data_IF_126399605853
#
_entry.id   IF_126399605853
#
_cell.length_a   1.000
_cell.length_b   1.000
_cell.length_c   1.000
_cell.angle_alpha   90.00
_cell.angle_beta   90.00
_cell.angle_gamma   90.00
#
_symmetry.space_group_name_H-M   'P 1'
#
loop_
_entity.id
_entity.type
_entity.pdbx_description
1 polymer ?
#
# COMPACT_ATOMS: atom_id res chain seq x y z
N UNK A 1 27.01 13.04 -13.25
CA UNK A 1 27.77 12.70 -11.85
C UNK A 1 26.78 11.80 -11.28
N UNK A 2 27.56 10.58 -10.86
CA UNK A 2 27.48 9.60 -10.05
C UNK A 2 27.55 9.74 -8.72
N UNK A 3 26.51 10.78 -8.37
CA UNK A 3 26.34 10.68 -6.83
C UNK A 3 26.04 9.73 -5.86
N UNK A 4 25.41 8.55 -6.42
CA UNK A 4 24.87 7.44 -5.95
C UNK A 4 25.30 6.03 -6.08
N UNK A 5 25.89 5.08 -5.65
CA UNK A 5 26.05 3.63 -6.15
C UNK A 5 24.47 3.12 -5.95
N UNK A 6 24.27 2.38 -6.61
CA UNK A 6 22.75 1.57 -7.03
C UNK A 6 23.13 -0.05 -7.38
N UNK A 7 22.84 -0.62 -6.63
CA UNK A 7 22.78 -2.34 -7.01
C UNK A 7 21.09 -2.65 -7.14
N UNK A 8 21.12 -3.81 -8.01
CA UNK A 8 19.87 -4.00 -8.12
C UNK A 8 19.05 -4.64 -6.92
N UNK A 9 17.97 -4.58 -7.70
CA UNK A 9 16.86 -5.12 -6.52
C UNK A 9 16.54 -6.54 -6.26
N UNK A 10 16.75 -6.95 -5.10
CA UNK A 10 16.65 -8.68 -4.80
C UNK A 10 15.33 -9.13 -5.30
N UNK A 11 15.52 -10.62 -5.67
CA UNK A 11 14.67 -11.12 -6.59
C UNK A 11 13.36 -11.13 -5.95
N UNK A 12 12.99 -10.77 -4.61
CA UNK A 12 12.16 -10.62 -3.69
C UNK A 12 11.18 -9.05 -3.57
N UNK A 13 11.60 -8.61 -4.74
CA UNK A 13 11.73 -6.90 -4.46
C UNK A 13 12.18 -5.96 -4.01
N UNK A 14 12.86 -6.15 -2.72
CA UNK A 14 13.28 -5.42 -1.61
C UNK A 14 14.59 -4.58 -2.42
N UNK A 15 14.91 -3.75 -2.06
CA UNK A 15 16.15 -2.46 -2.61
C UNK A 15 17.17 -3.42 -1.68
N UNK A 16 18.45 -3.25 -2.30
CA UNK A 16 19.42 -3.56 -1.16
C UNK A 16 19.83 -2.73 -0.85
N UNK A 17 20.13 -2.15 0.66
CA UNK A 17 20.45 -1.34 1.33
C UNK A 17 21.95 -1.13 0.92
N UNK A 18 22.49 -0.04 0.11
CA UNK A 18 23.64 0.91 -0.31
C UNK A 18 24.52 2.12 0.70
N UNK A 19 23.11 2.69 1.11
CA UNK A 19 23.43 3.88 1.77
C UNK A 19 23.84 3.36 3.67
N UNK A 20 24.77 3.85 3.90
CA UNK A 20 24.78 3.58 5.24
C UNK A 20 24.99 4.45 6.32
N UNK A 21 25.03 6.04 5.81
CA UNK A 21 25.08 7.39 6.12
C UNK A 21 24.08 8.07 5.24
N UNK A 22 23.43 8.87 6.59
CA UNK A 22 22.96 10.20 6.26
C UNK A 22 23.66 10.98 5.13
N UNK A 23 23.11 11.30 3.67
CA UNK A 23 23.55 12.17 2.80
C UNK A 23 22.93 13.20 2.98
N UNK A 24 23.28 14.88 2.41
CA UNK A 24 22.64 15.51 1.94
C UNK A 24 23.01 16.00 0.25
N UNK A 25 22.21 16.13 -0.43
CA UNK A 25 22.49 16.54 -1.99
C UNK A 25 22.08 17.37 -1.86
N UNK A 26 22.84 18.85 -2.49
CA UNK A 26 22.07 19.72 -3.43
C UNK A 26 21.97 20.01 -4.65
N UNK A 27 20.71 20.11 -5.45
CA UNK A 27 20.84 19.54 -6.99
C UNK A 27 20.64 20.88 -7.21
N UNK A 28 21.10 21.13 -8.72
CA UNK A 28 21.72 22.09 -9.35
C UNK A 28 20.43 23.08 -9.97
N UNK A 29 19.03 23.05 -9.28
CA UNK A 29 18.18 23.69 -9.23
C UNK A 29 18.15 24.66 -7.75
N UNK A 30 18.82 24.19 -6.91
CA UNK A 30 19.26 25.06 -5.35
C UNK A 30 18.17 23.93 -4.35
N UNK A 31 17.31 23.25 -5.26
CA UNK A 31 16.37 22.22 -4.28
C UNK A 31 17.66 20.90 -3.30
N UNK A 32 17.45 20.70 -2.07
CA UNK A 32 18.47 19.82 -1.11
C UNK A 32 17.38 18.83 -0.98
N UNK A 33 18.24 17.58 -1.28
CA UNK A 33 17.50 15.59 -0.74
C UNK A 33 18.44 15.47 0.34
N UNK A 34 17.53 15.07 1.07
CA UNK A 34 18.56 14.28 2.63
C UNK A 34 18.07 12.43 1.95
N UNK A 35 18.65 12.04 1.58
CA UNK A 35 19.37 10.61 2.16
C UNK A 35 19.19 9.74 3.79
N UNK A 36 18.11 9.19 4.19
CA UNK A 36 18.79 8.80 5.08
C UNK A 36 18.31 7.55 5.15
N UNK A 37 18.99 6.40 5.64
CA UNK A 37 19.31 5.13 5.72
C UNK A 37 18.47 4.36 6.71
N UNK A 38 17.57 3.58 6.74
CA UNK A 38 17.00 2.77 7.37
C UNK A 38 15.93 3.35 8.02
N UNK A 39 14.60 4.26 7.40
CA UNK A 39 13.54 4.52 7.06
C UNK A 39 13.13 3.54 6.50
N UNK A 40 12.80 1.68 7.52
CA UNK A 40 11.77 1.53 6.77
C UNK A 40 10.43 1.18 6.90
N UNK A 41 9.97 1.73 7.42
CA UNK A 41 8.24 1.87 7.88
C UNK A 41 8.15 3.31 8.89
N UNK A 42 7.86 3.95 7.86
CA UNK A 42 7.20 5.12 8.37
C UNK A 42 5.62 4.96 8.19
N UNK A 43 5.03 4.05 8.82
CA UNK A 43 3.59 3.72 8.97
C UNK A 43 2.59 4.55 8.41
N UNK A 44 2.11 4.66 7.54
CA UNK A 44 0.92 5.43 7.21
C UNK A 44 -0.16 5.87 8.23
N UNK A 45 0.18 7.10 9.12
CA UNK A 45 -0.62 6.86 10.30
C UNK A 45 -1.58 8.21 10.19
N UNK A 46 -2.66 8.30 10.00
CA UNK A 46 -3.86 9.18 9.70
C UNK A 46 -3.58 9.98 8.40
N UNK A 47 -3.33 8.93 7.38
CA UNK A 47 -2.98 9.24 6.00
C UNK A 47 -4.55 9.36 5.07
N UNK A 48 -5.55 8.78 6.05
CA UNK A 48 -6.96 8.62 5.14
C UNK A 48 -7.18 10.14 4.17
N UNK A 49 -7.25 11.60 4.73
CA UNK A 49 -6.88 12.95 3.73
C UNK A 49 -6.20 12.32 3.13
N UNK A 50 -5.22 12.47 2.77
CA UNK A 50 -4.03 12.51 2.13
C UNK A 50 -4.00 11.34 1.23
N UNK A 51 -4.40 10.34 1.19
CA UNK A 51 -4.98 9.06 0.36
C UNK A 51 -5.87 9.71 -0.56
N UNK A 52 -6.88 9.91 0.00
CA UNK A 52 -8.37 10.43 -0.84
C UNK A 52 -7.83 11.79 -1.57
N UNK A 53 -7.06 12.49 -1.20
CA UNK A 53 -6.82 13.51 -2.08
C UNK A 53 -5.84 13.53 -2.97
N UNK A 54 -4.89 12.25 -2.94
CA UNK A 54 -3.91 11.67 -3.90
C UNK A 54 -5.01 10.69 -5.05
N UNK A 55 -6.08 10.70 -4.66
CA UNK A 55 -6.74 9.53 -5.38
C UNK A 55 -8.28 9.69 -5.78
N UNK A 56 -8.76 10.97 -6.04
CA UNK A 56 -10.00 11.91 -6.16
C UNK A 56 -10.55 11.24 -6.97
N UNK A 57 -10.01 10.79 -8.12
CA UNK A 57 -10.62 9.91 -9.37
C UNK A 57 -11.04 8.35 -8.73
N UNK A 58 -10.62 7.72 -7.63
CA UNK A 58 -11.16 6.82 -6.64
C UNK A 58 -12.54 6.93 -6.25
N UNK A 59 -12.10 8.27 -5.27
CA UNK A 59 -13.69 8.72 -4.25
C UNK A 59 -14.78 8.87 -5.65
N UNK A 60 -14.31 9.65 -6.46
CA UNK A 60 -16.04 9.98 -7.43
C UNK A 60 -16.41 8.36 -7.41
N UNK A 61 -15.44 7.55 -8.37
CA UNK A 61 -16.33 6.18 -8.15
C UNK A 61 -16.92 5.55 -7.43
N UNK A 62 -15.88 5.62 -6.31
CA UNK A 62 -16.48 5.34 -4.90
C UNK A 62 -17.76 5.10 -4.94
N UNK A 63 -18.24 6.32 -4.88
CA UNK A 63 -19.74 7.14 -5.09
C UNK A 63 -20.67 6.28 -5.50
N UNK A 64 -20.53 5.92 -6.63
CA UNK A 64 -21.12 5.04 -7.79
C UNK A 64 -21.14 3.67 -7.13
N UNK A 65 -20.29 3.09 -6.55
CA UNK A 65 -20.78 1.43 -6.11
C UNK A 65 -21.81 1.10 -5.46
N UNK A 66 -22.12 -0.03 -5.69
CA UNK A 66 -23.41 -0.67 -5.34
C UNK A 66 -23.22 -0.87 -3.69
N UNK A 67 -22.35 -1.30 -3.18
CA UNK A 67 -22.22 -1.26 -1.44
C UNK A 67 -21.16 0.58 -1.01
N UNK A 68 -22.14 0.82 -0.07
CA UNK A 68 -21.49 2.17 0.38
C UNK A 68 -20.14 1.73 1.19
N UNK A 69 -19.67 0.50 1.67
CA UNK A 69 -18.76 0.06 2.41
C UNK A 69 -17.96 -0.61 1.59
N UNK A 70 -17.86 -0.89 -0.09
CA UNK A 70 -16.78 -1.48 -0.90
C UNK A 70 -15.22 -1.12 -0.72
N UNK A 71 -14.55 -2.65 -0.81
CA UNK A 71 -13.58 -2.75 -0.21
C UNK A 71 -12.49 -2.74 -1.60
N UNK A 72 -13.71 -2.70 -2.87
CA UNK A 72 -13.03 -2.31 -4.25
C UNK A 72 -12.22 -3.73 -4.84
N UNK A 73 -12.09 -4.52 -4.22
CA UNK A 73 -11.72 -6.02 -4.27
C UNK A 73 -12.61 -6.96 -5.22
N UNK A 74 -13.90 -7.83 -4.52
CA UNK A 74 -14.35 -8.29 -4.71
C UNK A 74 -15.51 -8.37 -5.07
N UNK A 75 -16.48 -7.00 -4.51
CA UNK A 75 -18.08 -7.22 -4.27
C UNK A 75 -18.25 -6.96 -5.79
N UNK A 76 -19.42 -7.61 -6.07
CA UNK A 76 -20.43 -7.21 -7.54
C UNK A 76 -20.62 -5.67 -7.56
N UNK A 77 -20.56 -5.08 -8.76
CA UNK A 77 -21.16 -4.11 -8.92
C UNK A 77 -20.27 -2.91 -8.35
N UNK A 78 -18.97 -3.00 -8.34
CA UNK A 78 -18.10 -2.04 -7.87
C UNK A 78 -17.64 -1.39 -8.88
N UNK A 79 -17.82 -0.16 -9.24
CA UNK A 79 -17.47 1.19 -10.21
C UNK A 79 -16.11 1.08 -9.84
N UNK A 80 -15.31 0.74 -9.28
CA UNK A 80 -13.99 1.36 -9.54
C UNK A 80 -12.93 0.11 -10.10
N UNK A 81 -13.72 -1.43 -9.62
CA UNK A 81 -12.98 -2.63 -10.75
C UNK A 81 -13.80 -2.28 -12.17
N UNK A 82 -14.52 -1.70 -12.43
CA UNK A 82 -15.38 -1.62 -13.73
C UNK A 82 -14.61 -0.47 -14.52
N UNK A 83 -14.36 0.28 -13.88
CA UNK A 83 -13.17 1.58 -14.68
C UNK A 83 -11.92 1.08 -14.87
N UNK A 84 -11.16 -0.08 -14.32
CA UNK A 84 -10.25 -0.73 -14.43
C UNK A 84 -10.48 -1.50 -15.82
N UNK A 85 -11.42 -2.27 -15.67
CA UNK A 85 -11.82 -3.32 -16.61
C UNK A 85 -11.83 -2.65 -17.99
N UNK A 86 -12.65 -1.28 -18.09
CA UNK A 86 -12.85 -0.47 -19.11
C UNK A 86 -11.45 -0.19 -19.73
N UNK A 87 -10.22 0.42 -18.68
CA UNK A 87 -9.16 0.84 -19.33
C UNK A 87 -9.34 2.40 -18.48
N UNK A 88 -10.52 3.08 -18.00
CA UNK A 88 -10.81 4.55 -17.55
C UNK A 88 -9.48 4.89 -16.02
N UNK A 89 -9.33 3.36 -15.51
CA UNK A 89 -7.99 4.02 -14.66
C UNK A 89 -7.12 2.93 -14.80
N UNK A 90 -5.85 2.98 -14.68
CA UNK A 90 -4.48 2.52 -14.93
C UNK A 90 -4.74 0.84 -13.96
N UNK A 91 -4.33 -0.15 -14.13
CA UNK A 91 -4.05 -1.49 -13.11
C UNK A 91 -2.97 -1.04 -12.17
N UNK A 92 -1.81 -0.06 -12.28
CA UNK A 92 -1.02 0.12 -11.74
C UNK A 92 -1.13 1.23 -10.64
N UNK A 93 -2.11 2.20 -11.38
CA UNK A 93 -2.46 2.99 -10.01
C UNK A 93 -3.68 2.81 -9.45
N UNK A 94 -4.77 2.08 -9.74
CA UNK A 94 -5.58 1.00 -8.93
C UNK A 94 -4.78 -0.02 -7.61
N UNK A 95 -4.00 -0.46 -8.18
CA UNK A 95 -3.04 -1.59 -7.34
C UNK A 95 -2.44 -0.42 -6.01
N UNK A 96 -1.76 0.05 -6.47
CA UNK A 96 -1.06 1.73 -5.42
C UNK A 96 -2.14 1.86 -4.54
N UNK A 97 -3.53 2.22 -4.71
CA UNK A 97 -4.59 2.83 -4.18
C UNK A 97 -5.14 1.73 -2.91
N UNK A 98 -5.09 0.20 -3.88
CA UNK A 98 -5.67 -0.55 -2.96
C UNK A 98 -4.68 -1.12 -1.42
N UNK A 99 -3.25 -1.18 -2.12
CA UNK A 99 -2.00 -0.96 -1.20
C UNK A 99 -2.24 -0.06 0.17
N UNK A 100 -1.95 0.85 -0.34
CA UNK A 100 -2.37 2.25 0.62
C UNK A 100 -3.12 2.11 1.29
N UNK A 101 -4.77 2.05 1.21
CA UNK A 101 -5.47 1.99 1.81
C UNK A 101 -5.83 0.40 2.91
N UNK A 102 -5.16 -0.57 2.24
CA UNK A 102 -4.72 -1.29 3.27
C UNK A 102 -3.98 -0.88 4.18
N UNK A 103 -3.23 -0.41 4.18
CA UNK A 103 -1.82 -0.22 4.83
C UNK A 103 -2.39 0.64 6.02
N UNK A 104 -2.86 1.85 5.26
CA UNK A 104 -3.69 3.28 6.14
C UNK A 104 -4.72 2.29 7.41
N UNK A 105 -6.00 1.68 6.85
CA UNK A 105 -6.34 0.56 7.74
C UNK A 105 -5.87 0.00 8.82
N UNK A 106 -4.64 -0.71 8.35
CA UNK A 106 -4.30 -1.62 9.11
C UNK A 106 -3.50 -0.83 10.24
N UNK A 107 -3.28 0.69 10.09
CA UNK A 107 -2.65 1.34 11.44
C UNK A 107 -3.34 1.84 11.91
N UNK A 108 -4.88 2.35 11.56
CA UNK A 108 -5.93 2.68 12.28
C UNK A 108 -6.25 1.67 13.35
N UNK A 109 -6.40 0.33 12.69
CA UNK A 109 -7.59 -0.26 13.57
C UNK A 109 -6.49 -0.32 15.15
N UNK A 110 -7.42 -0.55 16.06
CA UNK A 110 -7.42 -0.70 18.03
C UNK A 110 -6.37 -1.74 17.71
N UNK A 111 -5.39 -1.85 18.66
CA UNK A 111 -4.82 -2.87 19.17
C UNK A 111 -5.28 -4.18 19.31
N UNK A 112 -6.88 -3.92 19.74
CA UNK A 112 -7.63 -5.34 20.77
C UNK A 112 -8.32 -5.65 18.82
N UNK A 113 -8.81 -4.48 17.79
CA UNK A 113 -8.89 -5.24 16.37
C UNK A 113 -8.01 -6.19 16.19
N UNK A 114 -7.02 -5.74 15.78
CA UNK A 114 -5.60 -6.37 15.14
C UNK A 114 -5.52 -7.70 16.03
N UNK A 115 -5.58 -7.77 17.02
CA UNK A 115 -5.01 -9.65 17.93
C UNK A 115 -6.21 -10.04 17.45
N UNK A 116 -8.07 -9.35 17.27
CA UNK A 116 -9.02 -10.39 16.86
C UNK A 116 -8.85 -10.90 15.12
N UNK A 117 -8.22 -10.19 14.60
CA UNK A 117 -8.00 -10.39 13.55
C UNK A 117 -6.90 -11.82 13.26
N UNK A 118 -6.02 -11.35 14.11
CA UNK A 118 -4.69 -12.30 13.81
C UNK A 118 -5.25 -13.88 14.71
N UNK A 119 -6.02 -13.82 15.56
CA UNK A 119 -7.04 -14.78 16.16
C UNK A 119 -7.39 -15.93 14.92
N UNK A 120 -8.22 -14.95 14.63
CA UNK A 120 -9.26 -14.89 13.35
C UNK A 120 -8.31 -15.73 12.07
N UNK A 121 -7.47 -15.21 12.12
CA UNK A 121 -6.30 -15.83 10.89
C UNK A 121 -5.63 -17.15 11.25
N UNK A 122 -5.02 -17.40 12.60
CA UNK A 122 -4.42 -17.99 13.07
C UNK A 122 -5.66 -19.60 12.70
N UNK A 123 -6.96 -19.24 13.63
CA UNK A 123 -7.32 -20.19 13.39
C UNK A 123 -8.09 -20.66 11.67
N UNK A 124 -8.14 -20.02 10.71
CA UNK A 124 -8.56 -20.56 9.18
C UNK A 124 -6.90 -20.94 8.96
N UNK A 125 -5.81 -20.40 9.31
CA UNK A 125 -4.73 -21.25 9.04
C UNK A 125 -4.54 -22.73 9.77
N UNK A 126 -5.12 -22.73 10.87
CA UNK A 126 -5.11 -24.44 11.52
C UNK A 126 -6.42 -25.23 10.09
N UNK A 127 -7.22 -25.03 10.22
CA UNK A 127 -8.23 -25.12 9.31
C UNK A 127 -7.89 -25.56 7.89
N UNK A 128 -7.36 -25.07 7.50
CA UNK A 128 -6.52 -25.02 5.90
C UNK A 128 -5.51 -26.42 6.20
N UNK A 129 -4.65 -26.08 7.51
CA UNK A 129 -3.89 -27.10 7.22
C UNK A 129 -4.35 -28.70 7.80
N UNK A 130 -5.35 -28.58 8.25
CA UNK A 130 -6.20 -30.02 8.61
C UNK A 130 -6.61 -30.51 7.56
N UNK A 131 -7.61 -29.43 6.58
CA UNK A 131 -8.07 -30.16 5.61
C UNK A 131 -6.89 -30.82 4.65
N UNK A 132 -5.62 -30.47 4.04
CA UNK A 132 -4.42 -30.19 3.57
C UNK A 132 -4.02 -32.38 4.23
N UNK A 133 -3.95 -32.36 5.41
CA UNK A 133 -3.59 -33.43 5.73
C UNK A 133 -4.53 -34.74 5.88
N UNK A 134 -5.49 -34.85 5.69
CA UNK A 134 -6.71 -35.57 4.88
C UNK A 134 -6.94 -36.22 3.76
#
# INVERSE_FOLDING_TARGET
NEAFATKAVSGTGEGTHTTSRRQLVVLDQGAMLIDTPGMRELGIVGAGDGIDTGFEEFIALAAQCRYTNCSHEHEPGCAVRAAVENGELSEDRYSSYIKLKKESDHYEMSYLDRRKKDKAFGKFIKSVKKQMKG
#
